data_IF_320343443192
#
_entry.id   IF_320343443192
#
_cell.length_a   1.000
_cell.length_b   1.000
_cell.length_c   1.000
_cell.angle_alpha   90.00
_cell.angle_beta   90.00
_cell.angle_gamma   90.00
#
_symmetry.space_group_name_H-M   'P 1'
#
loop_
_entity.id
_entity.type
_entity.pdbx_description
1 polymer ?
#
# COMPACT_ATOMS: atom_id res chain seq x y z
N UNK A 1 -14.06 -21.17 -8.52
CA UNK A 1 -15.12 -20.13 -8.79
C UNK A 1 -15.36 -19.28 -8.14
N UNK A 2 -15.48 -19.47 -6.89
CA UNK A 2 -15.57 -18.40 -5.80
C UNK A 2 -14.81 -17.47 -5.67
N UNK A 3 -13.85 -17.98 -5.74
CA UNK A 3 -12.43 -17.22 -5.67
C UNK A 3 -12.06 -15.95 -7.10
N UNK A 4 -12.14 -16.74 -8.08
CA UNK A 4 -12.14 -15.33 -8.68
C UNK A 4 -13.14 -14.55 -9.50
N UNK A 5 -14.57 -15.04 -8.32
CA UNK A 5 -15.87 -14.04 -8.19
C UNK A 5 -15.43 -13.43 -7.14
N UNK A 6 -14.57 -12.94 -5.73
CA UNK A 6 -13.88 -12.90 -5.08
C UNK A 6 -13.02 -11.46 -5.65
N UNK A 7 -12.10 -11.81 -6.02
CA UNK A 7 -11.28 -10.75 -6.91
C UNK A 7 -12.07 -9.95 -7.96
N UNK A 8 -12.83 -10.52 -8.71
CA UNK A 8 -13.72 -9.85 -9.47
C UNK A 8 -14.56 -8.74 -8.74
N UNK A 9 -15.25 -9.31 -7.60
CA UNK A 9 -16.43 -7.90 -6.96
C UNK A 9 -15.38 -7.13 -6.18
N UNK A 10 -14.21 -7.50 -5.11
CA UNK A 10 -13.17 -6.57 -5.13
C UNK A 10 -12.71 -5.28 -5.99
N UNK A 11 -12.23 -5.37 -7.19
CA UNK A 11 -11.55 -5.12 -8.12
C UNK A 11 -12.30 -3.76 -8.60
N UNK A 12 -13.69 -4.59 -9.14
CA UNK A 12 -15.12 -3.77 -10.07
C UNK A 12 -15.38 -2.99 -9.11
N UNK A 13 -15.77 -3.37 -7.39
CA UNK A 13 -16.43 -2.42 -6.70
C UNK A 13 -15.29 -1.27 -6.24
N UNK A 14 -13.85 -1.23 -6.07
CA UNK A 14 -12.89 -0.78 -5.82
C UNK A 14 -13.08 0.57 -7.01
N UNK A 15 -12.67 -0.23 -8.28
CA UNK A 15 -12.26 0.80 -9.04
C UNK A 15 -13.50 1.38 -9.54
N UNK A 16 -14.94 0.65 -9.44
CA UNK A 16 -16.22 1.84 -9.90
C UNK A 16 -16.52 2.89 -9.02
N UNK A 17 -16.51 2.62 -7.15
CA UNK A 17 -16.38 3.90 -6.44
C UNK A 17 -15.23 4.51 -6.92
N UNK A 18 -14.00 4.77 -7.21
CA UNK A 18 -12.99 5.51 -6.62
C UNK A 18 -13.51 6.57 -8.61
N UNK A 19 -13.64 5.57 -9.84
CA UNK A 19 -13.89 6.16 -10.47
C UNK A 19 -15.03 7.07 -10.66
N UNK A 20 -16.22 6.65 -10.11
CA UNK A 20 -17.47 7.33 -10.00
C UNK A 20 -16.93 9.04 -9.07
N UNK A 21 -16.02 8.89 -8.50
CA UNK A 21 -15.56 10.01 -7.82
C UNK A 21 -14.88 11.10 -8.68
N UNK A 22 -14.41 10.33 -9.09
CA UNK A 22 -13.41 10.88 -10.90
C UNK A 22 -14.52 11.23 -11.59
N UNK A 23 -15.17 10.63 -11.77
CA UNK A 23 -16.32 11.57 -12.65
C UNK A 23 -16.95 12.69 -11.98
N UNK A 24 -17.70 12.50 -10.99
CA UNK A 24 -17.92 14.12 -10.02
C UNK A 24 -17.16 14.78 -10.42
N UNK A 25 -15.37 14.82 -9.87
CA UNK A 25 -14.78 16.31 -10.15
C UNK A 25 -14.52 16.29 -11.25
N UNK A 26 -14.63 15.36 -12.56
CA UNK A 26 -14.61 15.64 -13.93
C UNK A 26 -16.04 16.75 -14.55
N UNK A 27 -17.44 16.62 -13.84
CA UNK A 27 -18.27 17.35 -13.97
C UNK A 27 -18.22 18.51 -12.95
N UNK A 28 -17.86 18.55 -12.36
CA UNK A 28 -17.71 19.97 -11.02
C UNK A 28 -16.61 20.37 -11.95
N UNK A 29 -15.59 20.21 -12.06
CA UNK A 29 -14.81 21.51 -12.71
C UNK A 29 -14.93 21.97 -13.90
N UNK A 30 -15.59 20.91 -14.63
CA UNK A 30 -16.17 21.52 -16.17
C UNK A 30 -17.20 22.67 -16.03
N UNK A 31 -18.30 22.43 -14.68
CA UNK A 31 -18.99 23.88 -14.44
C UNK A 31 -18.27 24.63 -13.80
N UNK A 32 -16.92 24.59 -13.41
CA UNK A 32 -16.45 25.60 -11.99
C UNK A 32 -16.73 25.19 -10.65
N UNK A 33 -17.31 24.62 -10.51
CA UNK A 33 -17.51 24.95 -9.13
C UNK A 33 -16.57 24.09 -8.27
N UNK A 34 -16.25 24.83 -7.14
CA UNK A 34 -14.98 24.74 -6.27
C UNK A 34 -15.58 24.43 -4.73
N UNK A 35 -15.04 23.59 -4.20
CA UNK A 35 -15.77 23.61 -2.97
C UNK A 35 -14.84 22.45 -1.91
N UNK A 36 -14.08 23.56 -1.19
CA UNK A 36 -13.16 22.65 -0.24
C UNK A 36 -13.81 21.08 0.21
N UNK A 37 -14.91 21.52 0.76
CA UNK A 37 -15.64 20.33 1.62
C UNK A 37 -16.11 19.22 0.59
N UNK A 38 -16.46 19.07 -0.67
CA UNK A 38 -16.43 18.40 -1.52
C UNK A 38 -15.64 17.83 -1.88
N UNK A 39 -14.11 17.98 -1.96
CA UNK A 39 -12.81 17.70 -1.99
C UNK A 39 -12.49 17.09 -1.12
N UNK A 40 -12.48 17.14 0.03
CA UNK A 40 -12.37 16.40 1.25
C UNK A 40 -12.91 14.65 1.56
N UNK A 41 -14.16 15.34 1.12
CA UNK A 41 -15.31 14.14 1.00
C UNK A 41 -15.30 13.20 -0.24
N UNK A 42 -14.61 13.04 -1.20
CA UNK A 42 -14.19 13.13 -2.48
C UNK A 42 -13.13 12.03 -2.00
N UNK A 43 -12.03 12.96 -1.45
CA UNK A 43 -10.88 12.19 -1.16
C UNK A 43 -10.93 11.42 0.49
N UNK A 44 -12.06 11.18 1.18
CA UNK A 44 -12.18 10.44 1.96
C UNK A 44 -13.45 8.80 1.32
N UNK A 45 -14.20 9.51 0.12
CA UNK A 45 -14.82 8.37 -0.26
C UNK A 45 -14.19 7.24 -1.09
N UNK A 46 -13.54 8.56 -2.22
CA UNK A 46 -12.30 7.81 -2.91
C UNK A 46 -11.21 6.82 -2.54
N UNK A 47 -10.42 7.64 -1.47
CA UNK A 47 -9.55 6.79 -0.19
C UNK A 47 -10.22 5.88 0.02
N UNK A 48 -10.99 5.37 0.96
CA UNK A 48 -10.74 4.20 1.60
C UNK A 48 -11.64 3.16 0.44
N UNK A 49 -11.62 3.22 -0.82
CA UNK A 49 -12.46 2.33 -1.43
C UNK A 49 -12.20 1.01 -1.76
N UNK A 50 -10.17 0.63 -1.32
CA UNK A 50 -9.60 -0.36 -1.63
C UNK A 50 -10.08 -1.29 0.01
N UNK A 51 -10.20 -0.36 1.25
CA UNK A 51 -10.61 -1.03 2.20
C UNK A 51 -12.12 -1.34 2.72
N UNK A 52 -12.68 -0.60 1.59
CA UNK A 52 -14.27 -1.05 1.89
C UNK A 52 -14.80 -2.25 1.10
N UNK A 53 -14.33 -2.57 0.14
CA UNK A 53 -14.60 -3.84 -0.65
C UNK A 53 -13.54 -4.55 0.00
N UNK A 54 -12.34 -4.68 0.36
CA UNK A 54 -11.97 -5.15 1.24
C UNK A 54 -12.26 -6.16 2.00
N UNK A 55 -13.45 -5.60 3.09
CA UNK A 55 -13.60 -5.56 4.19
C UNK A 55 -15.31 -6.54 3.42
N UNK A 56 -15.71 -5.78 2.73
CA UNK A 56 -17.04 -7.00 1.56
C UNK A 56 -16.75 -7.98 2.00
N UNK A 57 -15.59 -8.11 0.32
CA UNK A 57 -15.27 -9.38 0.08
C UNK A 57 -14.88 -10.49 1.28
N UNK A 58 -14.17 -9.70 2.48
CA UNK A 58 -13.71 -10.77 3.37
C UNK A 58 -15.10 -10.64 4.37
N UNK A 59 -15.90 -9.76 4.17
CA UNK A 59 -17.35 -11.17 5.21
C UNK A 59 -18.11 -12.17 4.59
N UNK A 60 -18.38 -11.37 3.17
CA UNK A 60 -19.25 -12.10 1.99
C UNK A 60 -18.55 -13.44 1.70
N UNK A 61 -17.13 -13.71 1.11
CA UNK A 61 -16.77 -15.03 0.57
C UNK A 61 -16.21 -15.47 1.55
N UNK A 62 -15.35 -15.31 2.47
CA UNK A 62 -14.57 -15.65 3.39
C UNK A 62 -14.74 -15.83 5.04
N UNK A 63 -16.27 -15.09 5.00
CA UNK A 63 -16.86 -14.95 6.86
C UNK A 63 -16.14 -14.69 7.72
N UNK A 64 -14.96 -13.59 7.14
CA UNK A 64 -14.53 -12.78 8.41
C UNK A 64 -14.92 -11.64 8.42
N UNK A 65 -15.45 -11.66 9.87
CA UNK A 65 -16.07 -10.39 10.06
C UNK A 65 -15.62 -9.10 10.90
N UNK A 66 -16.08 -8.04 10.50
CA UNK A 66 -15.58 -6.81 10.51
C UNK A 66 -14.75 -6.63 11.71
N UNK A 67 -15.28 -7.26 13.19
CA UNK A 67 -14.49 -6.83 14.47
C UNK A 67 -13.19 -8.09 14.36
N UNK A 68 -13.24 -8.80 13.67
CA UNK A 68 -11.57 -9.48 13.53
C UNK A 68 -10.76 -8.85 12.68
N UNK A 69 -11.31 -8.18 11.55
CA UNK A 69 -10.05 -7.09 10.39
C UNK A 69 -10.17 -5.77 11.61
N UNK A 70 -10.55 -5.12 12.43
CA UNK A 70 -10.10 -4.71 13.17
C UNK A 70 -9.13 -4.99 14.33
N UNK A 71 -9.53 -6.02 14.53
CA UNK A 71 -8.65 -6.51 15.79
C UNK A 71 -7.29 -7.04 15.08
N UNK A 72 -7.68 -7.57 13.96
CA UNK A 72 -5.92 -7.61 12.69
C UNK A 72 -5.69 -6.88 12.78
N UNK A 73 -5.98 -5.21 12.08
CA UNK A 73 -5.86 -3.85 11.68
C UNK A 73 -4.66 -3.65 13.14
N UNK A 74 -5.03 -3.48 14.16
CA UNK A 74 -4.29 -3.07 15.11
C UNK A 74 -3.91 -4.07 16.71
N UNK A 75 -3.78 -5.37 15.31
CA UNK A 75 -2.94 -6.60 16.06
C UNK A 75 -1.41 -6.07 16.45
N UNK A 76 -0.86 -5.24 17.34
CA UNK A 76 0.43 -4.65 17.76
C UNK A 76 1.17 -5.84 18.55
N UNK A 77 0.42 -6.90 19.15
CA UNK A 77 0.69 -8.09 19.92
C UNK A 77 1.85 -9.17 18.68
N UNK A 78 2.19 -8.68 18.42
CA UNK A 78 3.63 -10.00 17.56
C UNK A 78 4.89 -9.80 17.59
N UNK A 79 5.26 -10.60 17.60
CA UNK A 79 7.30 -11.40 17.58
C UNK A 79 8.01 -9.60 17.55
N UNK A 80 8.63 -9.61 18.41
CA UNK A 80 9.90 -8.36 17.94
C UNK A 80 10.80 -8.59 16.58
N UNK A 81 10.69 -9.81 16.42
CA UNK A 81 11.52 -9.91 15.11
C UNK A 81 10.69 -9.79 13.58
N UNK A 82 9.62 -9.22 14.03
CA UNK A 82 8.43 -8.79 12.47
C UNK A 82 8.64 -7.54 12.52
N UNK A 83 8.80 -6.66 13.54
CA UNK A 83 9.04 -5.16 13.38
C UNK A 83 10.74 -5.04 13.41
N UNK A 84 11.40 -5.90 13.92
CA UNK A 84 12.94 -5.97 13.51
C UNK A 84 12.97 -6.02 11.92
N UNK A 85 12.66 -6.82 11.18
CA UNK A 85 11.78 -7.09 9.36
C UNK A 85 11.63 -5.99 8.53
N UNK A 86 10.54 -5.81 9.33
CA UNK A 86 9.87 -4.28 8.68
C UNK A 86 10.86 -3.28 8.96
N UNK A 87 12.08 -2.78 10.00
CA UNK A 87 12.20 -1.58 10.35
C UNK A 87 13.93 -1.67 8.92
N UNK A 88 14.58 -3.47 8.79
CA UNK A 88 15.39 -3.79 8.16
C UNK A 88 15.00 -3.22 6.84
N UNK A 89 13.56 -3.61 6.14
CA UNK A 89 13.41 -3.34 4.95
C UNK A 89 13.04 -1.89 4.55
N UNK A 90 12.78 -0.90 5.50
CA UNK A 90 12.79 0.52 5.91
C UNK A 90 14.22 0.90 5.51
N UNK A 91 14.75 0.70 6.36
CA UNK A 91 16.07 1.32 6.42
C UNK A 91 16.56 1.36 5.19
N UNK A 92 16.65 -0.16 4.28
CA UNK A 92 16.88 -0.49 3.50
C UNK A 92 16.22 0.27 2.33
N UNK A 93 15.33 0.53 1.91
CA UNK A 93 14.56 1.64 1.07
C UNK A 93 14.65 2.98 0.87
N UNK A 94 15.23 3.41 2.20
CA UNK A 94 15.59 4.57 2.29
C UNK A 94 17.33 4.77 2.30
N UNK A 95 17.66 3.96 2.04
CA UNK A 95 19.52 4.06 2.60
C UNK A 95 20.15 5.05 0.72
N UNK A 96 19.19 5.45 0.00
CA UNK A 96 19.24 6.41 -0.88
C UNK A 96 19.85 7.18 -0.22
N UNK A 97 19.35 8.30 1.03
CA UNK A 97 19.98 9.30 1.80
C UNK A 97 21.53 9.22 1.41
N UNK A 98 22.15 7.95 1.94
CA UNK A 98 23.66 7.97 1.72
C UNK A 98 24.25 8.23 0.27
N UNK A 99 23.06 7.98 -0.53
CA UNK A 99 23.86 8.66 -2.15
C UNK A 99 23.12 10.02 -2.56
N UNK A 100 22.82 10.88 -1.92
CA UNK A 100 22.46 12.08 -2.12
C UNK A 100 20.91 12.56 -1.52
N UNK A 101 20.51 11.76 -1.47
CA UNK A 101 19.19 12.13 -0.66
C UNK A 101 19.58 12.87 0.32
N UNK A 102 18.06 14.05 0.72
CA UNK A 102 17.94 15.01 1.33
C UNK A 102 17.10 14.87 2.74
N UNK A 103 17.02 15.24 3.61
CA UNK A 103 15.82 15.08 4.86
C UNK A 103 15.49 16.73 4.55
N UNK A 104 13.94 16.44 4.56
CA UNK A 104 13.98 18.49 4.47
C UNK A 104 13.61 18.97 6.17
N UNK A 105 13.76 20.47 6.13
CA UNK A 105 13.44 20.49 7.29
C UNK A 105 12.11 20.38 7.91
N UNK A 106 11.70 19.87 9.18
CA UNK A 106 10.68 19.86 10.14
C UNK A 106 10.45 19.84 11.28
N UNK A 107 9.48 20.48 11.95
CA UNK A 107 9.26 20.52 13.47
C UNK A 107 9.46 18.69 13.99
N UNK A 108 10.18 18.63 15.43
CA UNK A 108 10.47 17.40 16.14
C UNK A 108 9.00 16.69 16.11
N UNK A 109 7.82 17.43 16.55
CA UNK A 109 6.57 16.08 16.39
C UNK A 109 5.92 15.76 15.31
N UNK A 110 6.44 16.67 14.09
CA UNK A 110 5.53 16.21 12.31
C UNK A 110 5.38 14.51 12.21
N UNK A 111 6.37 14.15 12.64
CA UNK A 111 6.57 12.70 12.09
C UNK A 111 5.57 12.05 12.97
N UNK A 112 5.69 12.02 13.88
CA UNK A 112 4.39 11.53 14.76
C UNK A 112 2.73 11.78 14.53
N UNK A 113 2.54 12.75 14.07
CA UNK A 113 1.39 13.49 13.67
C UNK A 113 0.94 13.00 12.39
N UNK A 114 1.99 12.65 11.30
CA UNK A 114 1.92 12.50 10.23
C UNK A 114 1.58 10.63 10.07
N UNK A 115 2.73 10.32 11.37
CA UNK A 115 2.15 8.62 11.47
C UNK A 115 0.60 8.32 11.32
N UNK A 116 -0.06 9.12 12.81
CA UNK A 116 -1.33 8.45 12.60
C UNK A 116 -2.18 9.07 11.76
N UNK A 117 -2.07 10.09 11.45
CA UNK A 117 -2.46 10.57 9.49
C UNK A 117 -2.48 9.60 8.34
N UNK A 118 -1.41 8.95 8.34
CA UNK A 118 -1.13 7.66 6.92
C UNK A 118 -1.21 6.59 7.62
N UNK A 119 -2.41 6.15 8.92
CA UNK A 119 -2.47 5.05 9.41
C UNK A 119 -4.14 4.95 8.97
N UNK A 120 -4.32 6.28 8.74
CA UNK A 120 -6.03 6.29 8.26
C UNK A 120 -5.80 6.43 6.53
N UNK A 121 -4.77 7.21 5.65
CA UNK A 121 -5.01 7.68 4.57
C UNK A 121 -4.38 6.52 4.10
N UNK A 122 -3.47 5.37 4.67
CA UNK A 122 -2.46 4.58 3.92
C UNK A 122 -2.86 3.31 4.56
N UNK A 123 -2.42 3.18 5.70
CA UNK A 123 -2.21 1.91 6.27
C UNK A 123 -4.11 1.51 6.52
N UNK A 124 -4.90 1.78 5.80
CA UNK A 124 -6.16 1.53 5.96
C UNK A 124 -6.48 0.37 4.47
N UNK A 125 -5.45 1.02 3.53
CA UNK A 125 -5.36 0.45 2.59
C UNK A 125 -4.68 -1.25 2.25
N UNK A 126 -4.51 -1.24 3.23
CA UNK A 126 -3.52 -2.64 3.45
C UNK A 126 -4.97 -3.63 3.90
N UNK A 127 -5.78 -3.10 4.36
CA UNK A 127 -7.45 -4.33 4.74
C UNK A 127 -7.71 -4.75 3.05
N UNK A 128 -7.74 -3.80 1.82
CA UNK A 128 -7.53 -4.33 0.77
C UNK A 128 -6.81 -5.37 0.14
N UNK A 129 -5.51 -4.50 -0.20
CA UNK A 129 -4.40 -5.10 -1.25
C UNK A 129 -3.57 -5.99 -0.46
N UNK A 130 -3.26 -6.12 0.82
CA UNK A 130 -2.30 -6.96 1.77
C UNK A 130 -3.40 -8.43 2.64
N UNK A 131 -4.77 -7.89 3.03
CA UNK A 131 -5.25 -8.85 3.91
C UNK A 131 -6.30 -9.58 2.29
N UNK A 132 -6.53 -8.54 1.69
CA UNK A 132 -7.60 -9.63 0.35
C UNK A 132 -7.19 -10.11 -0.70
N UNK A 133 -6.79 -9.25 -1.12
CA UNK A 133 -6.53 -9.37 -2.69
C UNK A 133 -5.41 -10.20 -3.19
N UNK A 134 -4.27 -9.48 -2.60
CA UNK A 134 -3.26 -10.54 -2.60
C UNK A 134 -3.76 -11.60 -2.11
N UNK A 135 -3.28 -12.21 -1.08
CA UNK A 135 -3.57 -13.91 -0.73
C UNK A 135 -4.56 -14.60 -1.47
N UNK A 136 -5.72 -13.71 -2.13
CA UNK A 136 -6.57 -15.01 -3.24
C UNK A 136 -5.69 -14.76 -4.08
N UNK A 137 -5.24 -13.94 -5.16
CA UNK A 137 -4.37 -14.18 -6.05
C UNK A 137 -2.95 -14.93 -6.09
N UNK A 138 -2.42 -14.90 -4.56
CA UNK A 138 -1.30 -16.21 -4.39
C UNK A 138 -1.87 -17.50 -4.32
N UNK A 139 -3.01 -17.96 -4.50
CA UNK A 139 -3.34 -19.06 -4.45
C UNK A 139 -3.36 -20.20 -5.61
N UNK A 140 -3.16 -18.97 -6.66
CA UNK A 140 -2.90 -19.37 -8.36
C UNK A 140 -1.70 -18.95 -8.68
N UNK A 141 -1.33 -17.48 -8.35
CA UNK A 141 -0.05 -17.25 -8.78
C UNK A 141 0.94 -17.33 -7.60
N UNK A 142 2.26 -17.41 -8.37
CA UNK A 142 3.20 -17.24 -7.76
C UNK A 142 3.07 -15.61 -7.23
N UNK A 143 4.18 -15.77 -6.11
CA UNK A 143 4.65 -14.63 -5.16
C UNK A 143 5.18 -13.25 -6.26
N UNK A 144 5.82 -12.91 -6.93
CA UNK A 144 5.91 -12.56 -7.96
C UNK A 144 4.94 -12.46 -9.18
N UNK A 145 4.67 -13.14 -9.65
CA UNK A 145 3.08 -12.39 -9.92
C UNK A 145 2.13 -11.83 -9.66
N UNK A 146 2.17 -12.37 -8.29
CA UNK A 146 0.72 -11.70 -7.57
C UNK A 146 0.94 -10.22 -6.97
N UNK A 147 2.40 -10.45 -6.88
CA UNK A 147 3.21 -8.83 -6.39
C UNK A 147 2.72 -7.53 -7.61
N UNK A 148 3.48 -8.17 -8.77
CA UNK A 148 3.29 -7.19 -10.39
C UNK A 148 1.39 -7.20 -10.15
N UNK A 149 0.90 -8.46 -10.07
CA UNK A 149 -0.78 -7.77 -10.49
C UNK A 149 -1.29 -6.95 -9.49
N UNK A 150 -0.82 -6.75 -8.06
CA UNK A 150 -1.37 -6.05 -7.02
C UNK A 150 -0.69 -4.61 -7.29
N UNK A 151 0.79 -4.58 -7.59
CA UNK A 151 1.11 -3.65 -8.06
C UNK A 151 0.39 -2.73 -9.32
N UNK A 152 0.22 -3.46 -10.75
CA UNK A 152 -0.77 -2.66 -11.50
C UNK A 152 -1.60 -2.11 -10.55
N UNK A 153 -2.51 -3.03 -10.20
CA UNK A 153 -4.04 -2.28 -9.32
C UNK A 153 -3.87 -1.13 -8.38
N UNK A 154 -2.80 -1.07 -8.16
CA UNK A 154 -2.58 -0.09 -6.62
C UNK A 154 -2.12 0.90 -7.47
N UNK A 155 -0.80 0.97 -8.51
CA UNK A 155 -0.48 2.28 -8.86
C UNK A 155 -1.77 2.80 -9.49
N UNK A 156 -2.59 2.07 -10.60
CA UNK A 156 -4.07 2.50 -11.30
C UNK A 156 -4.85 3.46 -10.20
N UNK A 157 -5.32 2.41 -9.07
CA UNK A 157 -5.66 3.18 -8.23
C UNK A 157 -5.61 4.61 -7.75
N UNK A 158 -4.13 5.14 -6.94
CA UNK A 158 -3.23 5.79 -7.08
C UNK A 158 -3.32 6.79 -8.02
N UNK A 159 -3.44 6.73 -9.39
CA UNK A 159 -3.62 7.78 -10.48
C UNK A 159 -4.91 8.18 -10.36
N UNK A 160 -5.93 7.43 -9.96
CA UNK A 160 -7.20 8.09 -10.33
C UNK A 160 -7.23 8.47 -8.15
N UNK A 161 -6.71 8.63 -7.58
CA UNK A 161 -6.62 8.89 -6.41
C UNK A 161 -6.26 10.45 -6.51
N UNK A 162 -4.89 10.50 -6.88
CA UNK A 162 -4.11 11.86 -7.08
C UNK A 162 -4.99 12.69 -8.30
N UNK A 163 -6.03 12.36 -9.07
CA UNK A 163 -6.80 13.17 -9.65
C UNK A 163 -7.84 13.64 -8.80
N UNK A 164 -8.31 13.19 -7.83
CA UNK A 164 -9.24 13.56 -7.14
C UNK A 164 -8.69 14.94 -5.85
N UNK A 165 -7.42 14.69 -5.49
CA UNK A 165 -6.69 15.64 -4.60
C UNK A 165 -6.28 16.47 -5.32
N UNK A 166 -6.08 16.14 -6.88
CA UNK A 166 -5.49 17.43 -7.72
C UNK A 166 -4.15 17.72 -7.47
N UNK A 167 -3.29 16.42 -6.96
CA UNK A 167 -1.63 16.18 -7.17
C UNK A 167 -1.64 15.36 -8.28
N UNK A 168 -1.83 14.70 -9.10
CA UNK A 168 -2.17 14.61 -10.73
C UNK A 168 -1.02 14.81 -11.52
N UNK A 169 -1.19 16.35 -11.40
CA UNK A 169 -0.38 17.43 -12.62
C UNK A 169 1.27 17.81 -11.96
N UNK A 170 1.51 17.40 -10.43
CA UNK A 170 2.58 17.75 -9.96
C UNK A 170 3.31 16.58 -9.56
N UNK A 171 3.13 15.28 -9.86
CA UNK A 171 3.26 14.13 -9.77
C UNK A 171 4.89 13.57 -10.81
N UNK A 172 5.57 13.23 -10.31
CA UNK A 172 7.11 12.86 -10.25
C UNK A 172 6.54 11.22 -10.57
N UNK A 173 5.74 11.15 -12.01
CA UNK A 173 5.43 9.97 -12.19
C UNK A 173 6.33 8.36 -12.12
N UNK A 174 7.31 8.68 -12.48
CA UNK A 174 8.75 7.93 -12.69
C UNK A 174 8.93 7.14 -11.22
N UNK A 175 9.44 8.28 -10.44
CA UNK A 175 10.14 7.73 -9.39
C UNK A 175 8.95 7.39 -8.60
N UNK A 176 7.69 7.89 -8.26
CA UNK A 176 6.02 7.26 -7.94
C UNK A 176 6.47 5.68 -7.96
N UNK A 177 6.44 5.61 -9.41
CA UNK A 177 6.47 4.17 -9.66
C UNK A 177 6.99 3.20 -9.20
N UNK A 178 8.05 3.94 -9.34
CA UNK A 178 9.28 2.80 -8.90
C UNK A 178 9.25 2.66 -7.36
N UNK A 179 9.14 3.13 -6.43
CA UNK A 179 8.67 3.98 -5.00
C UNK A 179 7.76 2.27 -4.55
N UNK A 180 6.34 3.10 -5.44
CA UNK A 180 5.19 2.17 -5.57
C UNK A 180 5.87 0.71 -5.55
N UNK A 181 6.24 0.07 -6.41
CA UNK A 181 6.79 -1.02 -7.20
C UNK A 181 7.59 -1.20 -5.83
N UNK A 182 8.42 -1.00 -4.98
CA UNK A 182 9.30 -1.37 -3.97
C UNK A 182 8.52 -1.62 -2.55
N UNK A 183 7.71 -0.80 -2.47
CA UNK A 183 6.51 -0.91 -1.37
C UNK A 183 5.96 -2.03 -1.65
N UNK A 184 5.51 -2.74 -2.76
CA UNK A 184 4.55 -3.49 -3.42
C UNK A 184 5.24 -5.08 -2.52
N UNK A 185 6.55 -5.20 -3.01
CA UNK A 185 7.25 -6.08 -2.53
C UNK A 185 7.64 -6.22 -1.18
N UNK A 186 7.69 -5.12 -0.57
CA UNK A 186 8.46 -5.02 0.57
C UNK A 186 7.04 -5.60 1.70
N UNK A 187 5.91 -4.85 1.58
CA UNK A 187 4.69 -5.33 2.16
C UNK A 187 4.25 -6.43 1.83
N UNK A 188 4.10 -6.71 0.32
CA UNK A 188 3.83 -8.66 0.23
C UNK A 188 4.83 -9.46 1.23
N UNK A 189 6.25 -8.94 1.05
CA UNK A 189 7.10 -9.94 2.07
C UNK A 189 6.86 -10.27 3.17
N UNK A 190 6.57 -8.72 4.02
CA UNK A 190 6.29 -8.54 5.52
C UNK A 190 4.99 -9.53 5.39
N UNK A 191 3.86 -9.43 4.75
CA UNK A 191 2.02 -10.17 5.15
C UNK A 191 2.85 -11.56 5.27
N UNK A 192 3.58 -12.03 4.20
CA UNK A 192 3.93 -13.40 4.21
C UNK A 192 4.49 -14.13 5.01
N UNK A 193 5.85 -13.48 5.76
CA UNK A 193 6.58 -13.71 6.71
C UNK A 193 5.72 -13.83 8.03
N UNK A 194 5.01 -12.58 8.11
CA UNK A 194 4.72 -12.15 9.69
C UNK A 194 3.27 -12.61 9.83
N UNK A 195 2.24 -12.93 8.50
CA UNK A 195 1.12 -12.85 8.78
C UNK A 195 0.08 -11.86 9.71
N UNK A 196 0.51 -10.70 9.81
CA UNK A 196 0.28 -9.98 10.71
C UNK A 196 -0.25 -8.55 10.15
N UNK A 197 -1.24 -7.82 9.90
CA UNK A 197 -1.66 -7.04 9.34
C UNK A 197 -1.36 -5.40 9.41
N UNK A 198 -1.15 -5.36 10.87
CA UNK A 198 -0.63 -4.21 11.62
C UNK A 198 0.62 -3.78 11.43
N UNK A 199 1.74 -5.26 10.91
CA UNK A 199 3.13 -4.87 10.82
C UNK A 199 3.14 -4.01 9.17
N UNK A 200 2.30 -4.24 8.12
CA UNK A 200 1.78 -4.19 7.15
C UNK A 200 1.50 -2.63 7.08
N UNK A 201 0.14 -2.11 7.78
CA UNK A 201 -0.08 -0.46 7.83
C UNK A 201 0.98 0.14 8.73
N UNK A 202 1.65 -0.20 9.86
CA UNK A 202 3.07 0.47 9.95
C UNK A 202 3.93 0.82 9.48
N UNK A 203 4.47 -0.08 8.77
CA UNK A 203 5.24 -0.36 7.61
C UNK A 203 4.75 1.03 6.69
N UNK A 204 3.55 0.69 6.11
CA UNK A 204 3.01 1.33 5.13
C UNK A 204 3.07 3.33 5.33
N UNK A 205 2.27 3.13 6.51
CA UNK A 205 2.71 4.27 7.39
C UNK A 205 3.99 5.51 7.84
N UNK A 206 5.00 4.54 7.96
CA UNK A 206 6.44 4.81 8.03
C UNK A 206 7.11 5.42 6.37
N UNK A 207 6.44 4.48 5.54
CA UNK A 207 7.21 4.10 4.16
C UNK A 207 6.48 6.18 3.93
N UNK A 208 4.97 6.46 4.48
CA UNK A 208 4.46 7.17 3.70
C UNK A 208 5.12 8.66 4.74
N UNK A 209 5.18 8.56 5.72
CA UNK A 209 6.13 10.03 6.56
C UNK A 209 7.32 9.91 5.96
N UNK A 210 7.92 9.02 6.18
CA UNK A 210 9.49 9.44 5.55
C UNK A 210 9.78 9.48 3.88
N UNK A 211 8.69 9.35 3.23
CA UNK A 211 8.83 9.78 1.65
C UNK A 211 8.14 11.20 1.62
N UNK A 212 7.73 12.14 2.96
CA UNK A 212 7.28 13.28 2.52
C UNK A 212 8.18 13.60 3.46
N UNK A 213 8.86 13.45 4.22
CA UNK A 213 10.28 14.23 4.81
C UNK A 213 11.49 13.68 4.11
N UNK A 214 11.52 13.21 3.38
CA UNK A 214 12.59 12.74 2.46
C UNK A 214 12.54 13.61 0.74
N UNK A 215 13.74 13.74 0.42
CA UNK A 215 13.95 14.33 -1.24
C UNK A 215 14.84 13.61 -1.55
N UNK A 216 14.37 12.49 -3.00
CA UNK A 216 15.33 11.71 -3.92
C UNK A 216 16.33 12.95 -4.47
N UNK A 217 17.50 12.46 -4.56
CA UNK A 217 18.36 12.90 -5.73
C UNK A 217 17.97 12.82 -7.08
N UNK A 218 17.23 11.48 -7.36
CA UNK A 218 16.65 11.24 -8.83
C UNK A 218 17.82 10.52 -9.44
N UNK A 219 19.01 10.05 -8.86
CA UNK A 219 19.98 9.41 -9.30
C UNK A 219 19.86 7.77 -9.57
N UNK A 220 20.82 7.65 -10.44
CA UNK A 220 20.38 6.19 -11.12
C UNK A 220 20.75 5.01 -9.68
N UNK A 221 21.43 5.41 -8.86
CA UNK A 221 21.98 4.29 -7.54
C UNK A 221 20.53 4.54 -6.75
N UNK A 222 19.99 5.36 -6.88
CA UNK A 222 18.22 5.58 -6.19
C UNK A 222 17.40 4.30 -6.60
N UNK A 223 17.89 3.75 -8.23
CA UNK A 223 16.98 2.88 -8.94
C UNK A 223 17.17 1.78 -8.87
N UNK A 224 18.53 1.38 -8.61
CA UNK A 224 19.67 0.36 -8.23
C UNK A 224 19.01 -0.01 -7.02
N UNK A 225 19.36 0.27 -6.04
CA UNK A 225 18.84 0.38 -4.65
C UNK A 225 17.63 -0.19 -4.49
N UNK A 226 16.27 0.69 -5.22
CA UNK A 226 15.43 -0.09 -5.18
C UNK A 226 14.86 -1.57 -5.91
N UNK A 227 15.76 -1.72 -7.34
CA UNK A 227 15.83 -3.25 -7.68
C UNK A 227 16.20 -3.77 -6.61
N UNK A 228 17.61 -3.94 -5.82
CA UNK A 228 17.90 -4.86 -4.75
C UNK A 228 16.94 -5.27 -3.64
N UNK A 229 16.46 -3.59 -3.08
CA UNK A 229 15.12 -4.16 -2.49
C UNK A 229 14.29 -5.36 -2.54
N UNK A 230 13.40 -5.05 -3.90
CA UNK A 230 13.02 -5.55 -4.89
C UNK A 230 13.72 -7.42 -4.68
N UNK A 231 14.60 -7.51 -4.78
CA UNK A 231 15.70 -8.99 -4.91
C UNK A 231 15.28 -9.66 -3.26
N UNK A 232 15.56 -8.52 -2.50
CA UNK A 232 15.93 -9.13 -1.21
C UNK A 232 14.36 -9.52 -0.72
N UNK A 233 13.12 -8.75 -0.78
CA UNK A 233 11.64 -9.42 -1.03
C UNK A 233 11.66 -10.31 -1.64
N UNK A 234 12.28 -10.75 -2.50
CA UNK A 234 11.92 -11.80 -3.53
C UNK A 234 12.22 -12.89 -2.81
N UNK A 235 14.23 -13.21 -2.41
CA UNK A 235 14.55 -13.68 -2.15
C UNK A 235 13.92 -14.33 -0.48
N UNK A 236 13.52 -13.06 0.67
CA UNK A 236 12.98 -13.77 1.88
C UNK A 236 11.89 -14.48 1.86
N UNK A 237 11.01 -14.41 0.50
CA UNK A 237 9.94 -15.30 0.43
C UNK A 237 10.29 -16.59 -0.28
N UNK A 238 10.91 -16.47 -0.71
CA UNK A 238 11.47 -17.87 -1.54
C UNK A 238 12.19 -18.93 -0.31
N UNK A 239 12.87 -18.44 0.33
CA UNK A 239 13.43 -19.23 1.22
C UNK A 239 12.71 -20.24 2.23
N UNK A 240 11.74 -19.49 2.40
CA UNK A 240 10.14 -19.84 3.37
C UNK A 240 9.73 -21.27 3.21
N UNK A 241 9.90 -21.40 0.97
CA UNK A 241 9.27 -22.76 0.88
C UNK A 241 10.30 -23.63 0.84
N UNK A 242 11.18 -23.53 1.25
CA UNK A 242 12.12 -24.65 1.59
C UNK A 242 12.24 -25.59 3.45
N UNK A 243 11.99 -24.18 4.46
CA UNK A 243 11.40 -24.84 5.30
C UNK A 243 10.14 -26.10 5.26
N UNK A 244 9.14 -25.35 4.86
CA UNK A 244 7.60 -26.27 4.59
C UNK A 244 7.99 -27.34 3.88
N UNK A 245 8.42 -27.67 3.00
CA UNK A 245 8.66 -28.76 2.36
C UNK A 245 9.66 -30.10 3.58
N UNK A 246 10.11 -29.66 4.16
CA UNK A 246 10.83 -30.31 5.19
C UNK A 246 10.22 -31.07 6.01
N UNK A 247 9.03 -30.44 6.61
CA UNK A 247 8.25 -31.07 7.38
C UNK A 247 6.95 -32.02 6.75
N UNK A 248 7.16 -32.11 5.00
CA UNK A 248 6.09 -33.03 4.66
C UNK A 248 6.90 -34.60 4.06
#
# INVERSE_FOLDING_TARGET
MKRSKAIAVYLLGTFSQIVSVCLLFFFLNHFSVQSNLLTVLGIIVGGISSALWGIIVANHYFHIHFKKIIKDFFNIHTSYKHYLLSFFLIILDFSFLMFGGKIIEFSWYLPFLMFFKFIVFGGIEEIGWRYVFQPILQEKLPYFHSTISTFFSWALWHLLFFYIDGSLTTLQTLPFLFGLLTNSFILSALYIKTKNLWICVMTHSIINVLSQLTVDSNRYETYLLKIFVILVSCYMVMHKKDEYNRYK
#
